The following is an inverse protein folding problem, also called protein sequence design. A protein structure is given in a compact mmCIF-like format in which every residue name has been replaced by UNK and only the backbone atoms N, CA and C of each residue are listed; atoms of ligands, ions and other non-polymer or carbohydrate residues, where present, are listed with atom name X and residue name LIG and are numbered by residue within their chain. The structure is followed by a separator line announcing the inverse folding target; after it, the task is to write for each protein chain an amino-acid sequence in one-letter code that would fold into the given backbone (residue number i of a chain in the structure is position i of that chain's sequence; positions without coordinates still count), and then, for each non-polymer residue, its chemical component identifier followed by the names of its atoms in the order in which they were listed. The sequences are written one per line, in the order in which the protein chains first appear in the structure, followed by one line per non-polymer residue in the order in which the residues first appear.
data_IF_610216555830
#
_entry.id   IF_610216555830
#
_cell.length_a   1.000
_cell.length_b   1.000
_cell.length_c   1.000
_cell.angle_alpha   90.00
_cell.angle_beta   90.00
_cell.angle_gamma   90.00
#
_symmetry.space_group_name_H-M   'P 1'
#
loop_
_entity.id
_entity.type
_entity.pdbx_description
1 polymer ?
#
# COMPACT_ATOMS: atom_id res chain seq x y z
N UNK A 1 -34.72 -2.50 -6.47
CA UNK A 1 -34.64 -2.27 -5.24
C UNK A 1 -34.69 -0.77 -4.62
N UNK A 2 -35.33 -0.05 -3.66
CA UNK A 2 -35.30 1.17 -3.44
C UNK A 2 -33.89 2.11 -3.16
N UNK A 3 -33.74 3.47 -3.70
CA UNK A 3 -32.64 3.86 -3.54
C UNK A 3 -31.70 3.89 -2.28
N UNK A 4 -30.31 3.58 -1.72
CA UNK A 4 -30.15 3.30 -0.34
C UNK A 4 -29.98 4.88 -0.09
N UNK A 5 -30.19 5.28 1.47
CA UNK A 5 -29.65 6.19 2.21
C UNK A 5 -28.41 5.73 2.79
N UNK A 6 -27.43 7.29 3.11
CA UNK A 6 -26.44 6.91 4.32
C UNK A 6 -26.91 6.19 5.51
N UNK A 7 -26.08 5.47 6.31
CA UNK A 7 -26.15 4.48 7.00
C UNK A 7 -26.84 3.11 7.01
N UNK A 8 -27.52 2.94 5.54
CA UNK A 8 -27.87 1.87 4.93
C UNK A 8 -26.73 0.36 5.26
N UNK A 9 -27.30 -0.21 5.97
CA UNK A 9 -25.79 -1.49 5.73
C UNK A 9 -26.44 -2.52 4.80
N UNK A 10 -27.17 -2.32 4.18
CA UNK A 10 -27.88 -3.85 3.15
C UNK A 10 -27.93 -3.26 1.94
N UNK A 11 -26.82 -3.98 1.02
CA UNK A 11 -27.08 -3.55 -0.46
C UNK A 11 -27.08 -4.95 -1.12
N UNK A 12 -28.28 -5.02 -2.36
CA UNK A 12 -29.01 -6.05 -2.85
C UNK A 12 -28.54 -5.70 -4.20
N UNK A 13 -27.51 -6.78 -4.61
CA UNK A 13 -26.71 -6.82 -6.19
C UNK A 13 -27.58 -7.77 -6.69
N UNK A 14 -27.40 -7.99 -8.10
CA UNK A 14 -28.25 -8.77 -9.36
C UNK A 14 -27.21 -9.66 -8.92
N UNK A 15 -26.13 -10.32 -8.67
CA UNK A 15 -25.12 -11.46 -8.45
C UNK A 15 -24.05 -10.92 -7.44
N UNK A 16 -23.65 -11.31 -6.58
CA UNK A 16 -22.88 -10.79 -5.22
C UNK A 16 -21.91 -12.26 -5.72
N UNK A 17 -21.78 -12.86 -6.42
CA UNK A 17 -20.95 -14.49 -6.14
C UNK A 17 -19.72 -13.84 -6.17
N UNK A 18 -19.18 -12.45 -6.56
CA UNK A 18 -17.67 -12.16 -7.05
C UNK A 18 -17.63 -11.54 -6.22
N UNK A 19 -17.90 -11.46 -4.64
CA UNK A 19 -17.55 -9.94 -3.84
C UNK A 19 -17.55 -10.90 -1.81
N UNK A 20 -16.14 -10.66 -2.07
CA UNK A 20 -15.99 -11.42 -0.69
C UNK A 20 -15.85 -10.76 0.43
N UNK A 21 -16.05 -10.88 1.34
CA UNK A 21 -16.05 -10.25 2.48
C UNK A 21 -14.88 -9.59 3.12
N UNK A 22 -14.62 -8.60 3.41
CA UNK A 22 -13.67 -7.96 3.54
C UNK A 22 -13.33 -6.97 2.43
N UNK A 23 -14.00 -7.43 1.02
CA UNK A 23 -13.85 -6.26 -0.10
C UNK A 23 -14.19 -4.94 0.19
N UNK A 24 -13.34 -4.16 -0.46
CA UNK A 24 -13.52 -2.74 -0.72
C UNK A 24 -14.46 -2.31 -2.25
N UNK A 25 -15.15 -2.38 -2.01
CA UNK A 25 -16.32 -1.48 -3.60
C UNK A 25 -16.94 -0.21 -3.66
N UNK A 26 -16.74 0.55 -4.22
CA UNK A 26 -16.93 1.93 -5.01
C UNK A 26 -18.15 2.09 -5.77
N UNK A 27 -19.25 2.90 -5.55
CA UNK A 27 -20.40 3.34 -6.39
C UNK A 27 -20.09 4.22 -7.62
N UNK A 28 -20.30 3.59 -8.65
CA UNK A 28 -19.59 4.25 -10.00
C UNK A 28 -20.24 5.55 -10.03
N UNK A 29 -21.79 5.74 -9.79
CA UNK A 29 -22.42 6.41 -10.07
C UNK A 29 -22.09 7.95 -8.91
N UNK A 30 -21.34 7.87 -8.18
CA UNK A 30 -21.01 8.67 -6.97
C UNK A 30 -19.61 9.17 -6.52
N UNK A 31 -19.03 10.07 -6.99
CA UNK A 31 -17.34 10.64 -7.02
C UNK A 31 -16.64 9.81 -5.95
N UNK A 32 -16.70 8.59 -5.38
CA UNK A 32 -16.09 8.16 -4.55
C UNK A 32 -16.47 7.89 -3.49
N UNK A 33 -17.95 7.63 -3.29
CA UNK A 33 -17.97 6.61 -1.82
C UNK A 33 -17.37 5.29 -2.08
N UNK A 34 -16.98 4.96 -0.77
CA UNK A 34 -16.26 3.47 -0.82
C UNK A 34 -17.18 2.86 0.48
N UNK A 35 -17.68 1.45 -0.13
CA UNK A 35 -17.90 0.74 1.25
C UNK A 35 -17.47 -0.63 1.42
N UNK A 36 -17.32 -0.74 2.57
CA UNK A 36 -16.55 -2.09 2.80
C UNK A 36 -17.36 -3.19 3.21
N UNK A 37 -16.93 -4.19 2.49
CA UNK A 37 -17.93 -5.61 2.39
C UNK A 37 -17.64 -6.12 3.97
N UNK A 38 -18.89 -6.10 4.76
CA UNK A 38 -19.18 -6.81 6.19
C UNK A 38 -19.81 -8.29 6.61
N UNK A 39 -20.54 -8.71 5.51
CA UNK A 39 -21.11 -10.17 5.24
C UNK A 39 -21.73 -10.06 3.71
N UNK A 40 -21.83 -11.21 3.14
CA UNK A 40 -21.89 -11.60 1.90
C UNK A 40 -22.74 -13.08 2.21
N UNK A 41 -23.96 -12.31 1.87
CA UNK A 41 -25.67 -13.81 2.10
C UNK A 41 -25.46 -14.77 1.07
N UNK A 42 -24.56 -14.94 0.16
CA UNK A 42 -24.72 -15.62 -1.01
C UNK A 42 -24.53 -17.16 -0.29
N UNK A 43 -24.77 -18.47 -0.63
CA UNK A 43 -25.86 -18.31 -1.97
C UNK A 43 -27.46 -18.33 -1.71
N UNK A 44 -27.83 -17.76 -0.28
CA UNK A 44 -29.23 -17.62 0.01
C UNK A 44 -29.68 -16.44 -0.44
N UNK A 45 -28.67 -15.19 -0.72
CA UNK A 45 -29.54 -13.98 -1.73
C UNK A 45 -28.22 -13.26 -2.01
N UNK A 46 -28.37 -12.92 -2.64
CA UNK A 46 -27.50 -11.58 -3.24
C UNK A 46 -27.10 -10.17 -2.63
N UNK A 47 -27.49 -10.51 -1.35
CA UNK A 47 -27.64 -9.26 -0.20
C UNK A 47 -26.09 -9.24 0.32
N UNK A 48 -25.54 -8.03 0.17
CA UNK A 48 -24.35 -7.87 0.86
C UNK A 48 -24.32 -6.92 2.09
N UNK A 49 -23.83 -7.26 3.10
CA UNK A 49 -23.86 -6.12 4.59
C UNK A 49 -22.23 -5.49 4.16
N UNK A 50 -22.76 -4.08 4.44
CA UNK A 50 -21.79 -2.98 4.41
C UNK A 50 -21.44 -2.08 5.28
N UNK A 51 -20.33 -1.90 5.51
CA UNK A 51 -20.23 -0.23 6.26
C UNK A 51 -20.00 0.47 5.14
N UNK A 52 -20.74 1.59 5.01
CA UNK A 52 -20.91 2.78 4.38
C UNK A 52 -19.97 3.84 4.37
N UNK A 53 -19.28 4.98 3.27
CA UNK A 53 -18.29 5.95 3.54
C UNK A 53 -17.00 5.21 4.69
N UNK A 54 -16.58 3.80 3.90
CA UNK A 54 -15.35 3.86 4.52
C UNK A 54 -13.89 4.95 4.06
N UNK A 55 -13.24 4.54 4.96
CA UNK A 55 -11.49 5.01 4.32
C UNK A 55 -11.65 6.79 4.60
N UNK A 56 -12.01 7.12 4.02
CA UNK A 56 -12.31 8.75 3.78
C UNK A 56 -13.68 9.42 3.56
N UNK A 57 -14.40 8.44 2.67
CA UNK A 57 -15.87 8.64 1.92
C UNK A 57 -16.82 9.61 2.75
N UNK A 58 -17.34 9.84 2.61
CA UNK A 58 -18.68 10.24 3.14
C UNK A 58 -19.98 9.45 2.60
N UNK A 59 -20.84 8.79 4.01
CA UNK A 59 -21.91 7.95 2.90
C UNK A 59 -22.81 8.73 2.33
N UNK A 60 -23.35 8.64 0.82
CA UNK A 60 -24.03 9.07 0.11
C UNK A 60 -25.59 8.33 -0.11
N UNK A 61 -26.38 9.10 -0.92
CA UNK A 61 -27.26 8.31 -1.15
C UNK A 61 -26.95 7.68 -2.32
N UNK A 62 -27.03 6.34 -2.87
CA UNK A 62 -27.24 5.23 -3.70
C UNK A 62 -28.43 5.53 -4.56
N UNK A 63 -28.59 6.42 -6.12
CA UNK A 63 -29.17 5.33 -6.83
C UNK A 63 -29.57 3.86 -6.90
N UNK A 64 -30.69 3.62 -7.14
CA UNK A 64 -31.61 2.46 -7.63
C UNK A 64 -30.54 2.21 -9.14
N UNK A 65 -29.96 0.73 -9.56
CA UNK A 65 -29.41 0.46 -10.53
C UNK A 65 -27.82 0.85 -10.45
N UNK A 66 -27.19 2.02 -9.37
CA UNK A 66 -26.14 2.38 -9.17
C UNK A 66 -24.85 0.97 -9.71
N UNK A 67 -24.22 1.38 -10.52
CA UNK A 67 -23.19 0.28 -10.65
C UNK A 67 -21.94 0.03 -9.87
N UNK A 68 -21.85 -1.10 -8.99
CA UNK A 68 -20.25 -1.46 -7.77
C UNK A 68 -19.38 -1.43 -8.93
N UNK A 69 -18.15 -0.84 -8.80
CA UNK A 69 -16.67 -0.72 -9.00
C UNK A 69 -16.01 -1.46 -7.95
N UNK A 70 -15.04 -2.74 -8.34
CA UNK A 70 -14.22 -3.50 -7.42
C UNK A 70 -13.46 -2.41 -6.91
N UNK A 71 -13.40 -1.67 -5.60
CA UNK A 71 -12.20 -0.23 -5.43
C UNK A 71 -10.59 -0.81 -5.89
N UNK A 72 -9.91 0.08 -6.74
CA UNK A 72 -8.59 -0.07 -7.21
C UNK A 72 -7.89 1.21 -5.94
N UNK A 73 -6.88 1.24 -5.38
CA UNK A 73 -6.14 1.88 -5.45
C UNK A 73 -5.70 2.84 -6.76
N UNK A 74 -5.66 3.88 -6.49
CA UNK A 74 -5.29 4.34 -7.33
C UNK A 74 -3.59 4.32 -7.23
N UNK A 75 -2.98 4.29 -8.14
CA UNK A 75 -1.33 4.34 -7.88
C UNK A 75 -0.99 5.16 -6.47
N UNK A 76 -0.71 5.02 -5.87
CA UNK A 76 -0.55 5.66 -3.80
C UNK A 76 0.99 5.64 -4.14
N UNK A 77 1.12 6.69 -4.22
CA UNK A 77 2.66 7.39 -3.57
C UNK A 77 2.31 8.02 -2.12
N UNK A 78 2.63 6.81 -0.78
CA UNK A 78 3.01 7.71 0.30
C UNK A 78 3.95 8.36 0.52
N UNK A 79 4.57 9.55 0.76
CA UNK A 79 5.46 10.25 0.59
C UNK A 79 5.20 11.36 1.99
N UNK A 80 6.40 11.37 3.12
CA UNK A 80 6.55 12.27 3.55
C UNK A 80 7.98 13.12 3.26
N UNK A 81 7.67 14.44 3.47
CA UNK A 81 8.91 15.29 2.77
C UNK A 81 9.68 15.78 4.74
N UNK A 82 9.05 15.51 5.88
CA UNK A 82 9.23 15.71 7.22
C UNK A 82 9.30 14.61 7.88
N UNK A 83 10.29 14.33 8.78
CA UNK A 83 9.90 13.12 9.94
C UNK A 83 9.12 14.55 10.86
N UNK A 84 8.21 13.85 11.93
CA UNK A 84 7.42 14.65 12.57
C UNK A 84 8.58 14.75 13.53
N UNK A 85 8.94 16.38 14.06
CA UNK A 85 9.88 16.37 15.48
C UNK A 85 8.91 16.18 16.71
N UNK A 86 9.93 14.40 17.24
CA UNK A 86 8.85 13.39 18.38
C UNK A 86 8.62 12.90 18.01
N UNK A 87 8.62 11.84 16.88
CA UNK A 87 8.64 10.46 16.43
C UNK A 87 9.82 10.15 15.47
N UNK A 88 10.91 9.64 16.06
CA UNK A 88 12.03 9.10 15.14
C UNK A 88 11.34 7.71 14.42
N UNK A 89 11.47 8.41 12.99
CA UNK A 89 11.00 7.15 12.02
C UNK A 89 12.25 6.26 12.53
N UNK A 90 11.74 4.87 12.63
CA UNK A 90 13.07 3.99 12.55
C UNK A 90 13.24 2.90 11.59
N UNK A 91 14.91 2.56 11.38
CA UNK A 91 14.61 1.84 9.89
C UNK A 91 15.16 0.58 10.55
N UNK A 92 15.36 -0.25 10.66
CA UNK A 92 16.14 -1.67 10.91
C UNK A 92 16.24 -2.23 9.49
N UNK A 93 17.76 -2.38 9.09
CA UNK A 93 18.64 -3.14 8.27
C UNK A 93 19.15 -4.67 9.15
N UNK A 94 18.47 -6.02 8.79
CA UNK A 94 18.92 -6.96 9.53
C UNK A 94 19.63 -7.23 10.78
N UNK A 95 18.68 -6.01 11.83
CA UNK A 95 18.87 -6.02 13.61
C UNK A 95 19.49 -4.70 13.45
N UNK A 96 19.86 -3.65 12.53
CA UNK A 96 20.66 -2.65 12.91
C UNK A 96 19.56 -1.49 12.80
N UNK A 97 19.48 -0.71 13.67
CA UNK A 97 18.29 0.34 13.69
C UNK A 97 19.10 1.82 13.15
N UNK A 98 18.55 2.46 12.09
CA UNK A 98 18.86 3.81 11.72
C UNK A 98 18.33 5.02 11.55
N UNK A 99 18.06 6.03 12.16
CA UNK A 99 17.37 7.41 11.77
C UNK A 99 16.82 7.45 10.80
N UNK A 100 15.25 7.70 10.26
CA UNK A 100 14.92 7.85 9.31
C UNK A 100 14.45 9.52 9.08
N UNK A 101 15.10 10.21 7.79
CA UNK A 101 14.83 11.78 7.36
C UNK A 101 13.40 11.63 6.48
N UNK A 102 13.95 10.59 5.70
CA UNK A 102 12.55 11.08 4.64
C UNK A 102 12.39 9.40 4.27
N UNK A 103 10.96 9.25 3.93
CA UNK A 103 10.42 8.29 3.11
C UNK A 103 9.76 8.03 2.27
N UNK A 104 9.31 7.43 1.17
CA UNK A 104 8.83 7.26 -0.20
C UNK A 104 8.37 5.76 -0.31
N UNK A 105 6.96 5.20 -0.37
CA UNK A 105 6.40 3.88 -0.68
C UNK A 105 5.42 3.99 -1.73
N UNK A 106 6.17 3.67 -2.83
CA UNK A 106 5.03 3.16 -3.63
C UNK A 106 4.21 1.93 -4.04
N UNK A 107 3.32 2.06 -4.61
CA UNK A 107 2.51 0.67 -4.90
C UNK A 107 2.43 0.68 -6.14
N UNK A 108 2.66 0.15 -7.11
CA UNK A 108 2.66 -0.03 -8.24
C UNK A 108 1.71 -1.42 -8.82
N UNK A 109 0.42 -1.56 -9.58
CA UNK A 109 -0.49 -2.75 -9.64
C UNK A 109 -0.58 -3.09 -10.81
N UNK A 110 0.30 -2.58 -11.61
CA UNK A 110 0.86 -2.69 -12.73
C UNK A 110 -0.38 -3.69 -13.70
N UNK A 111 -1.44 -3.24 -13.80
CA UNK A 111 -3.01 -3.19 -13.78
C UNK A 111 -2.86 -2.72 -15.89
N UNK A 112 -3.14 -3.38 -16.41
CA UNK A 112 -3.18 -3.07 -17.94
C UNK A 112 -4.45 -3.15 -18.45
N UNK A 113 -4.66 -2.18 -19.18
CA UNK A 113 -6.14 -1.69 -19.54
C UNK A 113 -5.88 -2.50 -21.30
N UNK A 114 -6.72 -3.54 -21.86
CA UNK A 114 -6.39 -4.35 -23.47
C UNK A 114 -7.75 -3.97 -23.70
N UNK A 115 -7.36 -3.02 -24.67
CA UNK A 115 -8.58 -2.77 -25.72
C UNK A 115 -8.47 -3.93 -26.60
N UNK A 116 -9.37 -4.54 -27.02
CA UNK A 116 -9.40 -5.51 -28.16
C UNK A 116 -9.88 -4.68 -29.74
N UNK A 117 -9.81 -5.30 -30.76
CA UNK A 117 -9.88 -4.85 -31.66
C UNK A 117 -11.51 -4.52 -32.60
N UNK A 118 -12.48 -4.59 -31.12
CA UNK A 118 -13.95 -5.03 -31.16
C UNK A 118 -14.75 -3.70 -30.36
N UNK A 119 -13.63 -3.20 -29.55
CA UNK A 119 -14.09 -2.13 -28.17
C UNK A 119 -14.11 -2.60 -27.00
N UNK A 120 -13.87 -3.70 -27.00
CA UNK A 120 -14.12 -4.17 -25.49
C UNK A 120 -13.10 -3.88 -24.53
N UNK A 121 -13.14 -3.15 -23.52
CA UNK A 121 -11.76 -3.01 -23.22
C UNK A 121 -12.03 -4.39 -21.69
N UNK A 122 -10.88 -4.70 -21.65
CA UNK A 122 -10.59 -6.18 -20.83
C UNK A 122 -9.72 -5.32 -19.47
N UNK A 123 -9.49 -5.37 -18.30
CA UNK A 123 -8.49 -5.44 -17.28
C UNK A 123 -7.40 -6.58 -16.79
N UNK A 124 -5.87 -6.39 -17.21
CA UNK A 124 -5.87 -7.42 -17.12
C UNK A 124 -4.65 -7.24 -15.64
N UNK A 125 -4.37 -7.94 -14.92
CA UNK A 125 -3.61 -7.95 -14.07
C UNK A 125 -4.23 -7.41 -12.42
N UNK A 126 -5.66 -7.30 -12.65
CA UNK A 126 -6.81 -7.40 -10.90
C UNK A 126 -6.92 -8.25 -10.42
N UNK A 127 -7.53 -9.42 -11.32
CA UNK A 127 -7.26 -10.86 -10.35
C UNK A 127 -5.93 -11.28 -10.38
N UNK A 128 -5.00 -11.02 -11.23
CA UNK A 128 -3.47 -11.66 -10.64
C UNK A 128 -2.79 -10.48 -9.90
N UNK A 129 -2.87 -10.95 -8.82
CA UNK A 129 -1.76 -10.11 -7.81
C UNK A 129 -0.30 -10.63 -7.99
N UNK A 130 -0.08 -10.85 -8.75
CA UNK A 130 1.27 -11.72 -9.12
C UNK A 130 2.00 -10.83 -9.98
N UNK A 131 1.97 -9.70 -10.86
CA UNK A 131 2.39 -8.03 -10.84
C UNK A 131 2.33 -7.01 -10.43
N UNK A 132 2.25 -6.58 -9.40
CA UNK A 132 2.24 -5.85 -8.39
C UNK A 132 3.67 -5.48 -7.95
N UNK A 133 4.22 -4.52 -8.23
CA UNK A 133 5.56 -4.06 -7.74
C UNK A 133 5.47 -2.59 -6.96
N UNK A 134 6.39 -3.39 -5.85
CA UNK A 134 6.34 -2.38 -4.48
C UNK A 134 7.73 -1.66 -4.57
N UNK A 135 8.12 -0.64 -4.04
CA UNK A 135 9.17 0.13 -3.68
C UNK A 135 9.37 0.75 -2.49
N UNK A 136 10.25 0.69 -1.66
CA UNK A 136 10.54 1.72 -0.57
C UNK A 136 11.34 2.73 -0.76
N UNK A 137 11.40 3.92 -0.99
CA UNK A 137 12.98 4.63 -1.04
C UNK A 137 12.91 5.17 0.93
N UNK A 138 13.69 5.12 0.94
CA UNK A 138 14.82 6.14 2.55
C UNK A 138 15.56 6.55 2.49
N UNK A 139 15.77 8.07 3.10
CA UNK A 139 16.74 8.45 3.41
C UNK A 139 17.19 8.12 4.76
N UNK A 140 18.17 8.16 5.18
CA UNK A 140 18.27 7.82 6.57
C UNK A 140 19.88 8.57 7.52
N UNK A 141 20.02 8.45 8.14
CA UNK A 141 21.43 8.90 8.46
C UNK A 141 22.17 7.98 9.27
N UNK A 142 23.42 7.96 8.74
CA UNK A 142 24.48 7.06 8.94
C UNK A 142 26.05 7.45 9.80
N UNK A 143 25.65 6.98 11.01
CA UNK A 143 27.13 7.58 11.88
C UNK A 143 28.60 7.10 11.15
N UNK A 144 29.88 7.55 10.92
CA UNK A 144 30.77 7.39 10.73
C UNK A 144 31.13 5.58 10.87
N UNK A 145 30.93 5.45 12.20
CA UNK A 145 31.43 4.29 12.59
C UNK A 145 30.50 2.97 11.65
N UNK A 146 29.21 2.99 11.23
CA UNK A 146 28.54 2.30 10.72
C UNK A 146 28.75 2.37 9.04
N UNK A 147 29.51 3.30 8.42
CA UNK A 147 29.46 3.21 7.28
C UNK A 147 30.18 1.42 6.67
N UNK A 148 31.34 1.18 7.26
CA UNK A 148 31.79 -0.07 6.45
C UNK A 148 30.50 -0.98 6.77
N UNK A 149 29.65 -1.30 7.90
CA UNK A 149 28.90 -2.25 8.04
C UNK A 149 27.88 -1.83 6.69
N UNK A 150 27.72 -0.80 6.63
CA UNK A 150 26.35 -0.69 5.83
C UNK A 150 26.66 -0.66 4.10
N UNK A 151 27.97 -0.34 3.77
CA UNK A 151 28.63 -0.63 2.62
C UNK A 151 28.87 -2.14 2.39
N UNK A 152 28.69 -3.01 3.26
CA UNK A 152 29.31 -4.23 3.19
C UNK A 152 27.59 -5.02 2.78
N UNK A 153 26.55 -4.79 3.42
CA UNK A 153 25.30 -4.65 3.00
C UNK A 153 24.68 -4.16 1.46
N UNK A 154 25.15 -3.00 1.60
CA UNK A 154 24.29 -2.56 0.13
C UNK A 154 25.03 -2.77 -1.15
N UNK A 155 26.82 -3.49 -0.96
CA UNK A 155 27.31 -3.53 -2.60
C UNK A 155 27.04 -5.25 -2.87
N UNK A 156 26.20 -6.04 -2.09
CA UNK A 156 26.11 -7.27 -2.16
C UNK A 156 25.04 -8.39 -3.02
N UNK A 157 24.10 -7.38 -3.74
CA UNK A 157 22.90 -7.44 -3.75
C UNK A 157 21.97 -8.55 -3.17
N UNK A 158 22.27 -8.27 -1.68
CA UNK A 158 21.93 -9.47 -0.65
C UNK A 158 20.51 -9.15 -0.41
N UNK A 159 20.00 -9.90 -0.35
CA UNK A 159 18.38 -10.18 0.12
C UNK A 159 18.44 -9.86 1.87
N UNK A 160 17.84 -8.56 2.20
CA UNK A 160 18.03 -8.21 3.44
C UNK A 160 16.37 -8.26 4.39
N UNK A 161 16.41 -8.31 5.22
CA UNK A 161 14.80 -7.94 5.92
C UNK A 161 15.72 -6.08 6.32
N UNK A 162 13.84 -5.69 6.32
CA UNK A 162 14.10 -4.18 6.05
C UNK A 162 12.68 -3.44 6.89
N UNK A 163 12.69 -3.21 8.16
CA UNK A 163 11.49 -2.32 8.93
C UNK A 163 11.46 -1.41 9.10
N UNK A 164 10.75 -0.23 8.44
CA UNK A 164 10.79 1.19 8.25
C UNK A 164 9.08 1.50 9.43
N UNK A 165 9.48 1.95 10.74
CA UNK A 165 8.51 2.26 11.40
C UNK A 165 8.41 3.77 11.35
N UNK A 166 7.32 4.37 10.84
CA UNK A 166 7.31 5.85 10.56
C UNK A 166 5.56 6.48 10.78
N UNK A 167 5.61 7.67 11.46
CA UNK A 167 4.19 8.24 11.20
C UNK A 167 4.24 9.56 10.61
N UNK A 168 3.05 10.37 10.38
CA UNK A 168 2.04 11.01 9.73
C UNK A 168 1.75 12.62 10.49
N UNK A 169 1.64 11.71 11.69
CA UNK A 169 0.90 12.62 12.65
C UNK A 169 1.46 11.76 14.24
N UNK A 170 1.31 12.08 15.26
CA UNK A 170 1.59 11.87 16.77
C UNK A 170 0.07 10.60 16.88
N UNK A 171 0.75 9.80 16.88
CA UNK A 171 -0.56 8.36 17.25
C UNK A 171 -0.77 7.86 15.89
N UNK A 172 -0.02 8.09 14.85
CA UNK A 172 -0.48 7.61 13.51
C UNK A 172 1.09 6.95 12.77
N UNK A 173 1.14 5.84 13.30
CA UNK A 173 2.21 4.94 13.20
C UNK A 173 1.98 4.09 11.95
N UNK A 174 3.00 4.29 11.06
CA UNK A 174 2.73 3.09 10.11
C UNK A 174 3.88 2.62 9.88
N UNK A 175 4.05 0.87 10.01
CA UNK A 175 4.77 0.01 9.97
C UNK A 175 5.09 -0.87 9.03
N UNK A 176 6.14 -0.85 8.35
CA UNK A 176 6.14 -1.56 6.70
C UNK A 176 7.20 -2.18 7.12
N UNK A 177 7.16 -3.74 6.71
CA UNK A 177 8.04 -4.63 6.99
C UNK A 177 8.20 -5.26 5.81
N UNK A 178 9.55 -5.40 5.21
CA UNK A 178 10.13 -5.74 3.99
C UNK A 178 10.74 -7.26 4.40
N UNK A 179 10.03 -8.47 4.51
CA UNK A 179 11.03 -9.32 4.85
C UNK A 179 12.23 -10.08 3.82
N UNK A 180 12.30 -9.44 2.53
CA UNK A 180 13.29 -10.08 1.56
C UNK A 180 13.34 -9.46 0.51
N UNK A 181 13.74 -8.22 0.55
CA UNK A 181 14.39 -7.22 -0.06
C UNK A 181 15.53 -6.99 -0.91
N UNK A 182 16.07 -6.24 -2.11
CA UNK A 182 17.34 -6.14 -2.52
C UNK A 182 17.28 -4.55 -2.12
N UNK A 183 18.35 -4.27 -1.83
CA UNK A 183 18.81 -2.84 -2.33
C UNK A 183 19.39 -2.41 -3.44
N UNK A 184 18.33 -1.15 -4.02
CA UNK A 184 18.89 -0.89 -5.34
C UNK A 184 20.34 -0.36 -5.09
N UNK A 185 21.39 -0.69 -5.93
CA UNK A 185 22.95 -0.13 -5.86
C UNK A 185 23.23 1.40 -4.69
N UNK A 186 23.70 0.66 -3.63
CA UNK A 186 23.76 1.80 -2.75
C UNK A 186 25.42 2.69 -3.37
N UNK A 187 24.67 4.43 -3.75
CA UNK A 187 25.20 4.98 -3.95
C UNK A 187 26.26 5.17 -3.16
N UNK A 188 28.05 5.54 -4.08
CA UNK A 188 29.18 5.52 -3.58
C UNK A 188 28.94 6.76 -2.26
N UNK A 189 29.66 6.11 -0.93
CA UNK A 189 29.41 6.85 0.75
C UNK A 189 30.47 7.60 0.13
N UNK A 190 30.60 8.96 -0.22
CA UNK A 190 32.03 9.59 0.47
C UNK A 190 32.21 10.09 1.67
N UNK A 191 33.04 9.53 2.39
CA UNK A 191 33.57 10.03 3.51
C UNK A 191 33.46 11.52 4.06
N UNK A 192 32.39 11.70 5.10
CA UNK A 192 32.17 12.94 5.26
C UNK A 192 33.25 13.55 6.40
N UNK A 193 33.47 14.89 6.09
CA UNK A 193 34.48 15.51 7.29
C UNK A 193 33.91 15.60 8.27
N UNK A 194 32.75 15.63 8.08
CA UNK A 194 31.26 15.48 9.74
C UNK A 194 31.47 14.01 9.88
N UNK A 195 30.89 13.34 11.47
CA UNK A 195 30.83 12.26 11.89
C UNK A 195 29.12 11.97 11.26
N UNK A 196 28.63 12.60 10.72
CA UNK A 196 27.41 12.10 10.10
C UNK A 196 27.07 12.06 8.63
N UNK A 197 26.43 11.04 7.67
CA UNK A 197 25.99 11.11 6.47
C UNK A 197 24.82 10.84 5.89
N UNK A 198 23.59 11.37 5.30
CA UNK A 198 22.69 11.12 4.84
C UNK A 198 22.40 10.47 3.22
N UNK A 199 22.14 8.87 3.46
CA UNK A 199 22.10 7.94 2.47
C UNK A 199 20.50 7.68 2.30
N UNK A 200 20.32 7.68 0.45
CA UNK A 200 19.15 7.54 0.24
C UNK A 200 19.60 5.77 -0.16
N UNK A 201 18.45 4.89 0.09
CA UNK A 201 18.47 4.30 -0.71
C UNK A 201 17.44 3.36 -1.28
N UNK A 202 17.07 2.78 -1.91
CA UNK A 202 15.48 2.53 -2.53
C UNK A 202 16.04 0.41 -2.25
N UNK A 203 14.91 0.29 -1.77
CA UNK A 203 14.45 -1.32 -1.90
C UNK A 203 13.67 -2.11 -2.42
N UNK A 204 13.53 -3.02 -3.35
CA UNK A 204 12.33 -3.98 -3.89
C UNK A 204 12.50 -5.25 -3.42
N UNK A 205 11.60 -5.90 -3.23
CA UNK A 205 10.93 -7.24 -2.83
C UNK A 205 11.45 -7.94 -3.67
N UNK A 206 12.24 -9.43 -3.31
CA UNK A 206 12.77 -10.19 -4.27
C UNK A 206 12.13 -10.79 -4.12
N UNK A 207 10.72 -11.12 -4.72
CA UNK A 207 9.56 -12.29 -5.15
C UNK A 207 9.62 -13.28 -4.35
N UNK A 208 8.06 -13.75 -3.82
CA UNK A 208 7.52 -15.30 -4.72
C UNK A 208 6.12 -15.08 -4.71
N UNK A 209 5.37 -15.33 -5.57
CA UNK A 209 4.43 -15.39 -6.30
C UNK A 209 2.63 -14.96 -5.47
N UNK A 210 2.96 -14.63 -3.63
CA UNK A 210 1.85 -13.77 -3.93
C UNK A 210 2.34 -12.87 -2.79
N UNK A 211 1.29 -11.71 -2.65
CA UNK A 211 1.40 -10.36 -1.83
C UNK A 211 1.54 -10.38 -0.56
N UNK A 212 2.17 -11.32 -0.01
CA UNK A 212 2.02 -11.37 1.00
C UNK A 212 3.26 -10.47 2.00
N UNK A 213 4.78 -9.70 1.56
CA UNK A 213 5.20 -9.62 1.32
C UNK A 213 5.92 -7.82 2.46
N UNK A 214 4.87 -7.11 2.43
CA UNK A 214 4.66 -6.41 2.99
C UNK A 214 3.13 -6.11 3.91
N UNK A 215 3.93 -6.33 5.39
CA UNK A 215 2.62 -5.89 6.24
C UNK A 215 2.77 -4.40 6.53
N UNK A 216 1.91 -4.05 6.50
CA UNK A 216 1.22 -2.80 6.67
C UNK A 216 0.32 -2.47 7.82
N UNK A 217 1.06 -2.02 9.26
CA UNK A 217 -0.06 -2.23 10.27
C UNK A 217 -0.32 -0.70 10.72
N UNK A 218 -1.02 0.08 10.50
CA UNK A 218 -1.23 1.43 11.23
C UNK A 218 -1.96 1.14 12.79
N UNK A 219 -1.52 1.84 13.58
CA UNK A 219 -1.98 1.79 15.31
C UNK A 219 -1.67 3.46 15.64
#
# INVERSE_FOLDING_TARGET
SGALTAGDTAVVLEDSQMVEVGSIISVGSQGGEQLRVTANAYPTSNTLTVTRGWGITSAATISNGAILIPWSPAAQTLETTLPIAGTIGSLTIDGQSFTVKSWSLKLKKNANYHNDHYGTTSADGYATPNKREVSLEVTFRLERDLIPKVIGIGKNEAVHSVTLVAGNATGNTHTFVMARCKGMAMPPIEYPERDEVDVTVTWTPTHTAENTELTYNIT
#
